data_IF_096074329055
#
_entry.id   IF_096074329055
#
_cell.length_a   1.000
_cell.length_b   1.000
_cell.length_c   1.000
_cell.angle_alpha   90.00
_cell.angle_beta   90.00
_cell.angle_gamma   90.00
#
_symmetry.space_group_name_H-M   'P 1'
#
loop_
_entity.id
_entity.type
_entity.pdbx_description
1 polymer ?
#
# COMPACT_ATOMS: atom_id res chain seq x y z
N UNK A 1 23.77 -2.06 -8.00
CA UNK A 1 22.13 -1.98 -6.55
C UNK A 1 21.18 -1.30 -6.89
N UNK A 2 20.37 -1.14 -8.40
CA UNK A 2 19.60 -0.22 -8.51
C UNK A 2 18.39 -0.17 -8.73
N UNK A 3 17.37 -1.32 -8.41
CA UNK A 3 15.81 -1.91 -9.36
C UNK A 3 15.25 -1.87 -7.99
N UNK A 4 15.48 -2.58 -6.90
CA UNK A 4 15.12 -2.36 -6.00
C UNK A 4 14.80 -1.54 -5.12
N UNK A 5 15.44 -0.10 -4.99
CA UNK A 5 14.93 0.86 -4.34
C UNK A 5 13.79 1.71 -4.61
N UNK A 6 13.57 2.01 -5.94
CA UNK A 6 11.96 2.27 -6.20
C UNK A 6 11.04 1.59 -6.12
N UNK A 7 11.11 0.37 -5.63
CA UNK A 7 10.22 -0.67 -5.62
C UNK A 7 9.95 -0.34 -3.82
N UNK A 8 10.68 -0.78 -3.10
CA UNK A 8 10.91 -0.81 -1.64
C UNK A 8 10.24 0.75 -1.18
N UNK A 9 10.91 1.90 -1.67
CA UNK A 9 9.89 3.18 -1.86
C UNK A 9 8.87 3.45 -1.95
N UNK A 10 8.36 3.01 -3.28
CA UNK A 10 6.64 2.95 -3.27
C UNK A 10 5.99 2.24 -2.27
N UNK A 11 6.43 1.27 -1.82
CA UNK A 11 5.41 -0.01 -0.89
C UNK A 11 5.43 0.88 0.35
N UNK A 12 6.73 1.53 0.54
CA UNK A 12 6.64 1.98 1.75
C UNK A 12 5.65 3.04 1.85
N UNK A 13 5.94 4.19 0.87
CA UNK A 13 4.60 5.52 0.67
C UNK A 13 3.04 4.78 0.39
N UNK A 14 2.72 3.96 -0.02
CA UNK A 14 1.69 2.69 -0.10
C UNK A 14 1.20 2.60 1.47
N UNK A 15 2.11 1.99 2.10
CA UNK A 15 2.12 2.13 3.63
C UNK A 15 1.55 3.22 4.21
N UNK A 16 2.27 4.06 4.28
CA UNK A 16 2.04 5.67 4.79
C UNK A 16 1.41 6.11 4.07
N UNK A 17 0.54 6.15 2.75
CA UNK A 17 -0.71 6.91 2.90
C UNK A 17 -1.91 6.01 3.18
N UNK A 18 -1.90 4.62 3.14
CA UNK A 18 -2.76 4.05 3.81
C UNK A 18 -2.92 4.08 4.91
N UNK A 19 -2.22 4.17 6.07
CA UNK A 19 -2.57 4.64 7.57
C UNK A 19 -2.88 5.88 7.47
N UNK A 20 -2.67 7.14 7.14
CA UNK A 20 -3.65 8.42 6.89
C UNK A 20 -4.49 8.49 6.33
N UNK A 21 -4.69 7.42 5.20
CA UNK A 21 -6.29 7.65 4.82
C UNK A 21 -7.15 6.69 5.93
N UNK A 22 -6.96 5.76 6.38
CA UNK A 22 -7.39 4.75 7.67
C UNK A 22 -7.41 6.31 8.75
N UNK A 23 -6.74 6.84 9.04
CA UNK A 23 -6.80 7.77 9.93
C UNK A 23 -8.03 8.96 10.02
N UNK A 24 -8.27 9.49 8.90
CA UNK A 24 -8.48 10.71 7.95
C UNK A 24 -10.35 10.13 7.57
N UNK A 25 -10.31 8.98 7.98
CA UNK A 25 -11.22 8.07 7.62
C UNK A 25 -11.97 6.74 8.23
N UNK A 26 -11.94 6.78 9.52
CA UNK A 26 -12.36 5.66 10.32
C UNK A 26 -13.59 4.67 10.09
N UNK A 27 -14.70 5.53 9.44
CA UNK A 27 -15.57 5.07 9.50
C UNK A 27 -15.33 4.03 7.74
N UNK A 28 -14.59 3.94 6.86
CA UNK A 28 -14.19 3.39 6.13
C UNK A 28 -14.26 2.21 5.95
N UNK A 29 -14.37 1.57 5.03
CA UNK A 29 -14.29 -0.28 5.13
C UNK A 29 -13.04 -0.33 4.52
N UNK A 30 -12.44 -1.30 4.78
CA UNK A 30 -10.82 -1.72 4.07
C UNK A 30 -11.11 -2.01 3.03
N UNK A 31 -11.61 -2.51 2.10
CA UNK A 31 -12.29 -2.05 0.43
C UNK A 31 -11.81 -0.91 0.16
N UNK A 32 -12.65 0.01 0.80
CA UNK A 32 -12.73 1.37 0.28
C UNK A 32 -11.21 1.83 0.27
N UNK A 33 -10.56 1.39 1.26
CA UNK A 33 -9.21 2.65 1.65
C UNK A 33 -8.22 2.00 0.47
N UNK A 34 -8.53 0.39 0.83
CA UNK A 34 -7.64 -0.18 -0.35
C UNK A 34 -7.75 -0.11 -2.06
N UNK A 35 -9.13 0.75 -2.38
CA UNK A 35 -9.48 0.61 -3.52
C UNK A 35 -8.94 2.30 -3.65
N UNK A 36 -8.99 3.18 -2.53
CA UNK A 36 -8.25 4.28 -3.28
C UNK A 36 -6.90 4.98 -2.86
N UNK A 37 -6.20 3.73 -2.38
CA UNK A 37 -4.84 3.92 -2.31
C UNK A 37 -4.25 2.92 -3.70
N UNK A 38 -4.96 1.78 -4.32
CA UNK A 38 -4.89 1.46 -5.50
C UNK A 38 -4.66 2.85 -6.73
N UNK A 39 -6.10 3.60 -6.74
CA UNK A 39 -6.13 4.82 -7.63
C UNK A 39 -4.80 5.26 -7.16
N UNK A 40 -4.85 6.10 -6.30
CA UNK A 40 -3.58 6.93 -5.74
C UNK A 40 -1.76 6.41 -6.42
N UNK A 41 -1.72 5.08 -6.64
CA UNK A 41 -0.20 4.87 -6.93
C UNK A 41 -0.89 3.83 -7.99
N UNK A 42 -1.41 3.72 -8.72
CA UNK A 42 -2.10 3.25 -10.28
C UNK A 42 -1.65 1.76 -10.04
N UNK A 43 -1.92 1.13 -8.62
CA UNK A 43 -1.59 -0.48 -8.60
C UNK A 43 -3.21 -1.37 -8.18
N UNK A 44 -3.18 -2.17 -8.31
CA UNK A 44 -4.33 -3.13 -8.28
C UNK A 44 -4.48 -3.53 -6.71
N UNK A 45 -5.93 -3.23 -6.12
CA UNK A 45 -5.83 -3.49 -4.42
C UNK A 45 -5.15 -5.01 -3.74
N UNK A 46 -5.27 -5.86 -4.65
CA UNK A 46 -5.02 -7.10 -4.32
C UNK A 46 -3.39 -6.67 -3.87
N UNK A 47 -2.21 -5.67 -4.81
CA UNK A 47 -1.35 -5.17 -4.56
C UNK A 47 -1.13 -4.51 -3.44
N UNK A 48 -1.56 -3.56 -3.47
CA UNK A 48 -2.26 -3.11 -1.93
C UNK A 48 -2.06 -3.37 -0.40
N UNK A 49 -3.03 -4.90 -0.66
CA UNK A 49 -3.37 -5.60 0.24
C UNK A 49 -2.17 -6.65 0.44
N UNK A 50 -1.50 -7.04 -0.47
CA UNK A 50 -0.01 -7.75 -0.35
C UNK A 50 0.91 -6.53 0.29
N UNK A 51 1.37 -5.20 -0.02
CA UNK A 51 2.26 -4.77 0.66
C UNK A 51 1.80 -4.36 2.23
N UNK A 52 0.72 -4.21 2.02
CA UNK A 52 0.23 -4.28 3.69
C UNK A 52 0.28 -5.59 4.56
N UNK A 53 0.36 -6.59 4.04
CA UNK A 53 0.08 -7.66 4.66
C UNK A 53 1.46 -8.07 4.70
N UNK A 54 2.44 -7.78 4.07
CA UNK A 54 4.09 -7.87 3.98
C UNK A 54 4.35 -9.42 3.60
N UNK A 55 3.21 -10.33 2.48
CA UNK A 55 3.30 -11.35 2.23
C UNK A 55 4.19 -11.57 0.66
N UNK A 56 4.63 -12.55 0.36
CA UNK A 56 5.31 -12.53 -1.17
C UNK A 56 7.11 -11.80 -0.75
N UNK A 57 7.28 -10.74 -2.35
CA UNK A 57 8.15 -10.16 -2.43
C UNK A 57 8.14 -8.92 -1.38
N UNK A 58 7.17 -8.58 -1.02
CA UNK A 58 6.85 -7.39 -0.15
C UNK A 58 7.10 -7.64 1.47
N UNK A 59 7.57 -8.73 1.84
CA UNK A 59 7.98 -8.63 2.70
C UNK A 59 9.14 -7.78 3.19
N UNK A 60 8.92 -6.90 4.47
CA UNK A 60 10.31 -5.98 4.72
C UNK A 60 11.05 -6.80 5.82
N UNK A 61 12.23 -7.63 5.03
CA UNK A 61 13.16 -8.25 5.92
C UNK A 61 13.87 -7.48 6.78
#
# INVERSE_FOLDING_TARGET
MSDNYRFLERNKQVRIFFDKLAEKNPEWRMGALEKKTADQFFISERTVRSILKGSGIYQTA
#
